data_IF_425898358384
#
_entry.id   IF_425898358384
#
_cell.length_a   1.000
_cell.length_b   1.000
_cell.length_c   1.000
_cell.angle_alpha   90.00
_cell.angle_beta   90.00
_cell.angle_gamma   90.00
#
_symmetry.space_group_name_H-M   'P 1'
#
loop_
_entity.id
_entity.type
_entity.pdbx_description
1 polymer ?
#
# COMPACT_ATOMS: atom_id res chain seq x y z
N UNK A 1 12.96 20.35 -57.88
CA UNK A 1 12.43 21.28 -56.74
C UNK A 1 12.18 19.51 -55.73
N UNK A 2 12.82 19.62 -54.28
CA UNK A 2 13.52 18.76 -53.51
C UNK A 2 12.11 18.68 -52.70
N UNK A 3 11.84 17.05 -52.14
CA UNK A 3 10.66 16.73 -50.90
C UNK A 3 11.13 15.19 -50.62
N UNK A 4 11.63 15.72 -49.48
CA UNK A 4 12.56 14.11 -48.94
C UNK A 4 11.15 13.43 -47.72
N UNK A 5 10.38 12.67 -48.78
CA UNK A 5 9.71 11.80 -47.46
C UNK A 5 10.65 11.24 -46.40
N UNK A 6 10.29 12.05 -45.19
CA UNK A 6 11.13 11.71 -43.99
C UNK A 6 10.29 10.46 -43.51
N UNK A 7 11.34 9.53 -43.17
CA UNK A 7 11.20 8.20 -42.78
C UNK A 7 10.47 8.65 -40.87
N UNK A 8 9.35 8.58 -40.19
CA UNK A 8 9.55 8.29 -39.09
C UNK A 8 9.79 7.65 -38.32
N UNK A 9 10.94 8.17 -37.38
CA UNK A 9 11.61 6.69 -36.55
C UNK A 9 10.91 6.80 -34.95
N UNK A 10 10.66 5.36 -35.21
CA UNK A 10 9.93 4.67 -33.63
C UNK A 10 10.45 5.20 -32.74
N UNK A 11 10.11 6.25 -32.08
CA UNK A 11 10.82 5.96 -30.58
C UNK A 11 11.00 4.66 -29.59
N UNK A 12 12.31 4.36 -29.21
CA UNK A 12 12.71 3.07 -28.90
C UNK A 12 11.74 3.47 -27.60
N UNK A 13 10.83 2.18 -27.14
CA UNK A 13 10.00 1.62 -26.06
C UNK A 13 11.67 1.40 -25.42
N UNK A 14 11.44 1.96 -24.63
CA UNK A 14 12.63 2.01 -22.84
C UNK A 14 11.94 0.86 -22.04
N UNK A 15 12.51 -0.07 -22.27
CA UNK A 15 12.47 -1.33 -21.23
C UNK A 15 12.73 -0.99 -19.98
N UNK A 16 11.48 -0.73 -19.07
CA UNK A 16 11.27 -0.16 -17.73
C UNK A 16 12.00 -1.66 -16.96
N UNK A 17 13.61 -1.40 -16.90
CA UNK A 17 14.26 -2.38 -16.05
C UNK A 17 13.85 -2.13 -14.38
N UNK A 18 13.70 -3.39 -13.60
CA UNK A 18 13.44 -3.83 -12.79
C UNK A 18 13.95 -2.77 -11.69
N UNK A 19 15.11 -1.88 -12.10
CA UNK A 19 15.55 -0.73 -11.23
C UNK A 19 15.15 0.66 -11.28
N UNK A 20 14.10 1.05 -12.61
CA UNK A 20 13.36 1.88 -12.18
C UNK A 20 12.15 1.80 -11.19
N UNK A 21 12.03 1.01 -10.71
CA UNK A 21 10.59 0.91 -9.84
C UNK A 21 11.62 1.02 -8.47
N UNK A 22 13.05 1.00 -8.25
CA UNK A 22 13.29 0.92 -6.82
C UNK A 22 14.11 2.63 -6.97
N UNK A 23 14.11 3.09 -8.05
CA UNK A 23 14.11 4.38 -7.81
C UNK A 23 13.82 5.55 -7.08
N UNK A 24 12.74 5.22 -7.47
CA UNK A 24 11.34 6.29 -6.73
C UNK A 24 11.41 5.82 -5.33
N UNK A 25 11.56 5.19 -4.50
CA UNK A 25 11.71 5.13 -3.11
C UNK A 25 13.06 5.77 -2.60
N UNK A 26 13.74 6.28 -4.01
CA UNK A 26 15.07 6.50 -2.73
C UNK A 26 15.14 8.60 -3.13
N UNK A 27 14.57 9.30 -3.26
CA UNK A 27 14.30 10.47 -3.29
C UNK A 27 13.29 11.02 -2.16
N UNK A 28 14.26 11.02 -0.83
CA UNK A 28 13.96 11.83 0.49
C UNK A 28 14.92 10.93 1.09
N UNK A 29 16.23 10.46 1.34
CA UNK A 29 17.19 10.21 2.07
C UNK A 29 17.78 11.54 3.18
N UNK A 30 16.80 11.89 3.94
CA UNK A 30 17.26 12.92 5.43
C UNK A 30 17.01 12.36 6.23
N UNK A 31 16.69 12.61 7.93
CA UNK A 31 16.49 11.74 8.60
C UNK A 31 15.04 12.55 8.99
N UNK A 32 14.01 11.53 8.83
CA UNK A 32 12.61 11.99 8.79
C UNK A 32 12.10 12.38 10.36
N UNK A 33 11.67 13.88 10.75
CA UNK A 33 11.71 14.45 12.25
C UNK A 33 10.90 13.66 13.30
N UNK A 34 11.52 13.01 14.18
CA UNK A 34 11.18 12.36 15.62
C UNK A 34 9.77 12.66 15.42
N UNK A 35 9.05 14.27 15.76
CA UNK A 35 7.92 14.09 15.67
C UNK A 35 7.05 14.10 14.52
N UNK A 36 7.86 14.15 13.24
CA UNK A 36 6.90 13.55 12.26
C UNK A 36 6.28 12.22 12.16
N UNK A 37 7.44 11.45 12.57
CA UNK A 37 7.63 9.85 13.13
C UNK A 37 6.76 9.49 13.68
N UNK A 38 6.04 10.37 14.91
CA UNK A 38 5.00 10.20 15.69
C UNK A 38 3.73 10.39 15.21
N UNK A 39 4.10 11.15 14.51
CA UNK A 39 2.70 11.82 13.84
C UNK A 39 2.26 11.00 13.07
N UNK A 40 2.61 10.12 11.81
CA UNK A 40 2.91 9.59 10.86
C UNK A 40 2.40 8.02 11.89
N UNK A 41 3.21 7.71 12.77
CA UNK A 41 2.56 6.10 13.42
C UNK A 41 0.99 6.76 14.17
N UNK A 42 0.97 7.65 15.04
CA UNK A 42 -0.49 7.72 14.94
C UNK A 42 -1.42 7.75 14.67
N UNK A 43 -1.51 8.26 12.98
CA UNK A 43 -2.46 8.65 12.28
C UNK A 43 -2.40 7.11 11.56
N UNK A 44 -1.56 6.25 11.52
CA UNK A 44 -1.37 4.78 11.37
C UNK A 44 -2.36 4.26 11.60
N UNK A 45 -1.94 4.32 12.99
CA UNK A 45 -2.50 3.67 14.34
C UNK A 45 -4.69 3.66 14.13
N UNK A 46 -4.54 4.88 14.00
CA UNK A 46 -5.97 5.45 13.92
C UNK A 46 -6.68 4.96 12.60
N UNK A 47 -5.69 4.98 11.06
CA UNK A 47 -6.35 4.37 10.21
C UNK A 47 -6.76 2.79 10.34
N UNK A 48 -5.22 2.00 10.64
CA UNK A 48 -5.41 1.12 10.75
C UNK A 48 -7.08 0.47 12.20
N UNK A 49 -7.19 1.10 13.04
CA UNK A 49 -8.47 0.85 13.79
C UNK A 49 -9.50 0.52 13.17
N UNK A 50 -9.53 1.75 12.29
CA UNK A 50 -10.68 1.67 10.97
C UNK A 50 -11.26 0.44 10.23
N UNK A 51 -9.68 0.06 9.70
CA UNK A 51 -10.08 -1.21 9.08
C UNK A 51 -10.16 -2.42 9.52
N UNK A 52 -9.41 -2.42 10.31
CA UNK A 52 -9.97 -3.80 11.71
C UNK A 52 -11.65 -3.80 12.23
N UNK A 53 -11.89 -2.80 11.98
CA UNK A 53 -13.33 -2.34 12.58
C UNK A 53 -14.12 -2.92 10.77
N UNK A 54 -13.80 -2.48 10.23
CA UNK A 54 -14.42 -2.85 8.89
C UNK A 54 -14.35 -4.31 7.97
N UNK A 55 -13.40 -5.04 8.55
CA UNK A 55 -12.74 -6.25 8.52
C UNK A 55 -13.79 -7.44 9.33
N UNK A 56 -13.94 -6.79 10.70
CA UNK A 56 -14.73 -7.39 11.40
C UNK A 56 -16.14 -7.22 10.89
N UNK A 57 -16.60 -6.19 10.82
CA UNK A 57 -18.30 -6.08 10.31
C UNK A 57 -18.44 -6.64 9.04
N UNK A 58 -17.33 -6.91 8.20
CA UNK A 58 -18.01 -7.56 6.66
C UNK A 58 -17.52 -9.00 6.64
N UNK A 59 -16.62 -9.72 7.91
CA UNK A 59 -16.68 -10.96 8.63
C UNK A 59 -18.48 -11.38 9.10
N UNK A 60 -18.95 -10.52 10.31
CA UNK A 60 -19.91 -10.38 10.60
C UNK A 60 -21.45 -10.55 9.80
N UNK A 61 -20.97 -9.80 8.29
CA UNK A 61 -21.66 -9.58 7.23
C UNK A 61 -21.90 -10.82 6.23
N UNK A 62 -20.77 -11.51 6.12
CA UNK A 62 -20.72 -12.79 5.65
C UNK A 62 -21.10 -13.63 6.25
N UNK A 63 -20.65 -14.07 7.63
CA UNK A 63 -21.33 -15.26 8.14
C UNK A 63 -22.85 -14.79 8.43
N UNK A 64 -23.51 -13.58 8.60
CA UNK A 64 -24.93 -13.83 8.77
C UNK A 64 -25.27 -14.15 7.05
N UNK A 65 -24.99 -13.46 5.71
CA UNK A 65 -25.23 -13.91 4.72
C UNK A 65 -25.08 -15.26 4.68
N UNK A 66 -24.53 -16.35 4.87
CA UNK A 66 -24.28 -17.80 5.05
C UNK A 66 -25.35 -18.52 5.75
N UNK A 67 -25.23 -18.22 7.28
CA UNK A 67 -26.50 -18.60 7.86
C UNK A 67 -27.85 -18.33 7.22
N UNK A 68 -27.81 -17.15 6.54
CA UNK A 68 -29.48 -16.91 5.58
C UNK A 68 -29.64 -17.93 4.50
N UNK A 69 -28.71 -18.67 3.80
CA UNK A 69 -28.45 -19.48 2.86
C UNK A 69 -27.94 -18.65 1.89
N UNK A 70 -27.71 -17.50 1.58
CA UNK A 70 -28.28 -16.28 1.04
C UNK A 70 -26.79 -16.39 -0.11
N UNK A 71 -26.22 -17.38 -0.47
CA UNK A 71 -25.19 -17.79 -1.59
C UNK A 71 -24.48 -17.04 -2.75
N UNK A 72 -25.66 -16.24 -3.02
CA UNK A 72 -25.11 -14.81 -3.99
C UNK A 72 -24.43 -13.82 -3.52
N UNK A 73 -25.01 -13.27 -2.43
CA UNK A 73 -24.89 -12.44 -1.48
C UNK A 73 -22.79 -12.73 -0.61
N UNK A 74 -22.89 -14.05 -0.23
CA UNK A 74 -21.56 -14.61 0.54
C UNK A 74 -20.28 -14.40 -0.94
N UNK A 75 -20.62 -14.83 -2.53
CA UNK A 75 -20.65 -14.75 -3.32
C UNK A 75 -20.09 -13.17 -4.14
N UNK A 76 -20.89 -11.53 -3.07
CA UNK A 76 -20.38 -10.52 -3.62
C UNK A 76 -19.54 -10.20 -2.33
N UNK A 77 -19.75 -10.79 -1.44
CA UNK A 77 -19.09 -10.12 -0.15
C UNK A 77 -17.64 -11.02 -0.60
N UNK A 78 -16.79 -11.75 -0.62
CA UNK A 78 -15.49 -12.80 -0.64
C UNK A 78 -14.69 -11.53 -1.26
N UNK A 79 -14.80 -10.64 -1.67
CA UNK A 79 -13.81 -9.68 -2.29
C UNK A 79 -13.86 -8.85 -1.47
N UNK A 80 -14.81 -7.84 -0.78
CA UNK A 80 -14.92 -6.94 0.32
C UNK A 80 -14.31 -7.07 1.47
N UNK A 81 -14.66 -8.40 2.14
CA UNK A 81 -13.88 -9.16 2.93
C UNK A 81 -12.16 -9.32 2.89
N UNK A 82 -11.90 -10.02 1.76
CA UNK A 82 -10.68 -10.06 1.48
C UNK A 82 -9.73 -8.98 1.43
N UNK A 83 -10.24 -7.83 0.99
CA UNK A 83 -9.45 -6.45 0.61
C UNK A 83 -9.79 -5.69 1.79
N UNK A 84 -11.08 -5.85 2.57
CA UNK A 84 -10.84 -5.08 3.90
C UNK A 84 -9.74 -5.34 4.85
N UNK A 85 -9.47 -6.58 4.98
CA UNK A 85 -8.43 -7.92 5.41
C UNK A 85 -7.07 -7.28 5.35
N UNK A 86 -6.74 -7.55 3.49
CA UNK A 86 -5.47 -7.07 3.00
C UNK A 86 -4.99 -5.71 3.65
N UNK A 87 -6.10 -4.63 3.44
CA UNK A 87 -5.68 -3.23 4.22
C UNK A 87 -5.48 -3.06 5.40
N UNK A 88 -5.88 -4.02 6.61
CA UNK A 88 -6.16 -3.72 7.90
C UNK A 88 -4.19 -4.30 7.72
N UNK A 89 -3.70 -5.44 7.20
CA UNK A 89 -2.47 -5.85 6.84
C UNK A 89 -1.14 -5.15 5.98
N UNK A 90 -1.56 -4.44 5.79
CA UNK A 90 -1.00 -3.48 4.99
C UNK A 90 -1.06 -2.18 5.65
N UNK A 91 -1.69 -1.75 6.68
CA UNK A 91 -1.54 -0.81 7.65
C UNK A 91 -0.38 -1.28 8.85
N UNK A 92 -0.75 -2.78 8.87
CA UNK A 92 0.02 -3.02 10.21
C UNK A 92 1.77 -3.17 9.52
N UNK A 93 2.19 -3.66 8.48
CA UNK A 93 3.29 -3.21 7.98
C UNK A 93 3.64 -1.98 7.78
N UNK A 94 3.38 -0.95 7.31
CA UNK A 94 3.52 0.28 7.75
C UNK A 94 4.14 0.88 8.84
N UNK A 95 3.02 0.00 10.07
CA UNK A 95 3.67 0.28 11.29
C UNK A 95 4.96 -0.28 11.93
N UNK A 96 4.98 -1.47 11.17
CA UNK A 96 6.34 -2.29 11.39
C UNK A 96 7.50 -1.50 11.19
N UNK A 97 7.42 -1.26 9.55
CA UNK A 97 8.46 -0.18 9.41
C UNK A 97 8.92 1.10 9.88
N UNK A 98 7.99 1.69 10.22
CA UNK A 98 7.77 3.43 10.92
C UNK A 98 8.63 2.39 12.24
N UNK A 99 8.20 1.53 12.69
CA UNK A 99 9.14 1.15 14.13
C UNK A 99 10.86 0.66 13.68
N UNK A 100 11.22 0.22 12.65
CA UNK A 100 12.25 -0.63 12.20
C UNK A 100 13.15 1.09 12.01
N UNK A 101 12.12 1.79 11.73
CA UNK A 101 13.08 3.16 11.30
C UNK A 101 13.57 4.05 11.92
N UNK A 102 13.10 3.39 13.73
CA UNK A 102 13.32 4.27 15.00
C UNK A 102 13.97 3.57 15.09
N UNK A 103 14.59 2.41 14.75
CA UNK A 103 15.32 1.73 16.04
C UNK A 103 16.79 1.65 15.38
N UNK A 104 16.83 1.87 13.75
CA UNK A 104 18.01 1.83 13.23
C UNK A 104 18.85 3.62 13.35
N UNK A 105 17.86 4.25 13.95
CA UNK A 105 18.54 5.57 14.29
C UNK A 105 19.41 5.19 15.86
N UNK A 106 18.86 4.41 16.47
CA UNK A 106 19.51 4.19 18.65
C UNK A 106 20.93 3.48 17.83
N UNK A 107 21.25 3.19 16.71
CA UNK A 107 22.65 2.10 16.57
C UNK A 107 23.30 2.83 15.71
N UNK A 108 22.81 4.21 15.52
CA UNK A 108 23.71 4.87 14.27
C UNK A 108 24.72 6.14 14.72
N UNK A 109 24.69 6.50 16.15
CA UNK A 109 25.29 7.56 16.45
C UNK A 109 26.75 6.72 17.23
N UNK A 110 27.80 6.78 16.33
CA UNK A 110 29.08 7.14 16.73
C UNK A 110 29.91 7.78 16.74
#
# INVERSE_FOLDING_TARGET
MKEKIHRSEAAPRRKRTAADVNSHLAMGTGPVPERVRMELKRRVLDIEAGYREVAQKMGQLYMYADQEGLAFLTRYLDRPMRTASENERAMVSILDELQLNASRRLTGSK
#
